data_IF_287409356407
#
_entry.id   IF_287409356407
#
_cell.length_a   1.000
_cell.length_b   1.000
_cell.length_c   1.000
_cell.angle_alpha   90.00
_cell.angle_beta   90.00
_cell.angle_gamma   90.00
#
_symmetry.space_group_name_H-M   'P 1'
#
loop_
_entity.id
_entity.type
_entity.pdbx_description
1 polymer ?
#
# COMPACT_ATOMS: atom_id res chain seq x y z
N UNK A 1 -3.23 12.66 34.86
CA UNK A 1 -2.44 12.20 34.27
C UNK A 1 -2.42 11.66 33.51
N UNK A 2 -3.08 9.84 33.26
CA UNK A 2 -3.14 9.29 32.35
C UNK A 2 -3.68 10.01 31.09
N UNK A 3 -4.66 11.04 30.93
CA UNK A 3 -4.92 11.85 30.03
C UNK A 3 -3.99 12.53 29.58
N UNK A 4 -3.35 12.89 30.22
CA UNK A 4 -2.07 13.96 29.75
C UNK A 4 -1.41 12.80 28.90
N UNK A 5 -0.69 11.76 29.25
CA UNK A 5 -0.06 10.41 28.53
C UNK A 5 -0.88 9.87 27.40
N UNK A 6 -2.14 10.17 27.63
CA UNK A 6 -2.87 9.88 25.84
C UNK A 6 -2.84 10.70 24.75
N UNK A 7 -2.86 11.95 25.20
CA UNK A 7 -2.82 13.19 24.28
C UNK A 7 -1.56 13.25 23.95
N UNK A 8 -0.31 12.74 24.43
CA UNK A 8 1.00 12.75 23.79
C UNK A 8 1.47 11.50 23.40
N UNK A 9 0.59 10.81 22.35
CA UNK A 9 0.83 9.64 21.53
C UNK A 9 1.99 9.54 21.13
N UNK A 10 3.09 8.70 22.13
CA UNK A 10 4.47 8.26 22.32
C UNK A 10 4.45 7.12 21.11
N UNK A 11 5.32 7.06 20.21
CA UNK A 11 5.36 5.54 19.44
C UNK A 11 4.88 4.17 20.19
N UNK A 12 5.96 4.00 21.47
CA UNK A 12 4.87 2.96 22.19
C UNK A 12 3.54 2.56 22.67
N UNK A 13 2.96 4.07 22.71
CA UNK A 13 1.80 3.33 22.77
C UNK A 13 1.08 3.10 21.41
N UNK A 14 1.54 3.21 20.10
CA UNK A 14 0.75 2.63 19.37
C UNK A 14 1.63 1.23 18.62
N UNK A 15 2.82 1.29 19.56
CA UNK A 15 3.16 -0.17 19.84
C UNK A 15 2.84 -1.38 20.15
N UNK A 16 2.16 -0.52 21.39
CA UNK A 16 0.92 -1.39 22.43
C UNK A 16 0.06 -1.92 21.60
N UNK A 17 -0.98 -1.02 21.07
CA UNK A 17 -2.51 -1.25 20.69
C UNK A 17 -1.59 -2.36 19.25
N UNK A 18 -0.92 -1.96 18.47
CA UNK A 18 -0.61 -3.07 17.61
C UNK A 18 -0.26 -4.55 17.86
N UNK A 19 0.07 -4.62 19.37
CA UNK A 19 0.50 -5.66 19.70
C UNK A 19 -0.88 -6.52 20.17
N UNK A 20 -1.77 -5.91 21.02
CA UNK A 20 -3.22 -6.23 21.60
C UNK A 20 -4.08 -6.89 20.25
N UNK A 21 -3.68 -5.78 19.20
CA UNK A 21 -4.53 -6.46 17.91
C UNK A 21 -4.23 -7.19 17.30
N UNK A 22 -2.59 -7.19 17.40
CA UNK A 22 -2.10 -8.64 16.78
C UNK A 22 -2.66 -10.09 17.69
N UNK A 23 -2.45 -9.89 18.55
CA UNK A 23 -3.18 -10.91 19.41
C UNK A 23 -3.92 -11.28 19.01
N UNK A 24 -5.41 -10.04 18.97
CA UNK A 24 -6.62 -10.69 18.74
C UNK A 24 -6.88 -10.70 17.60
N UNK A 25 -6.51 -10.53 16.20
CA UNK A 25 -6.81 -10.49 15.00
C UNK A 25 -5.73 -11.92 14.30
N UNK A 26 -4.91 -12.12 15.00
CA UNK A 26 -3.38 -13.04 14.82
C UNK A 26 -2.46 -12.11 13.97
N UNK A 27 -1.27 -12.26 13.46
CA UNK A 27 0.07 -12.08 13.03
C UNK A 27 -0.17 -11.50 11.44
N UNK A 28 -1.04 -12.59 10.75
CA UNK A 28 -1.48 -12.58 9.46
C UNK A 28 -2.35 -11.67 9.15
N UNK A 29 -3.14 -11.47 9.49
CA UNK A 29 -4.81 -10.89 9.35
C UNK A 29 -4.42 -9.35 8.73
N UNK A 30 -3.17 -8.54 9.69
CA UNK A 30 -2.80 -7.11 9.28
C UNK A 30 -2.51 -7.01 7.93
N UNK A 31 -1.55 -8.17 7.45
CA UNK A 31 -0.77 -8.08 5.84
C UNK A 31 -2.07 -8.21 5.11
N UNK A 32 -2.55 -9.46 5.43
CA UNK A 32 -3.71 -9.97 4.27
C UNK A 32 -4.54 -8.52 4.23
N UNK A 33 -5.56 -7.74 5.01
CA UNK A 33 -6.09 -6.62 4.28
C UNK A 33 -5.36 -5.50 4.33
N UNK A 34 -3.93 -5.72 4.61
CA UNK A 34 -3.16 -4.13 4.25
C UNK A 34 -3.02 -4.50 2.46
N UNK A 35 -2.70 -6.04 1.85
CA UNK A 35 -2.61 -6.39 0.84
C UNK A 35 -3.57 -5.89 0.03
N UNK A 36 -5.03 -6.42 0.28
CA UNK A 36 -6.35 -6.26 -0.37
C UNK A 36 -6.91 -4.85 -0.59
N UNK A 37 -6.56 -4.16 0.33
CA UNK A 37 -6.79 -3.02 0.31
C UNK A 37 -6.09 -1.67 -0.29
N UNK A 38 -5.15 -2.24 -0.35
CA UNK A 38 -3.41 -1.64 -1.12
C UNK A 38 -3.37 -1.63 -2.69
N UNK A 39 -4.17 -2.96 -2.44
CA UNK A 39 -4.45 -3.51 -4.40
C UNK A 39 -5.69 -2.26 -4.94
N UNK A 40 -6.74 -2.40 -4.10
CA UNK A 40 -7.78 -1.40 -4.37
C UNK A 40 -7.68 0.12 -4.32
N UNK A 41 -6.70 0.39 -3.83
CA UNK A 41 -6.10 2.14 -3.80
C UNK A 41 -5.46 2.07 -5.28
N UNK A 42 -4.74 1.78 -5.42
CA UNK A 42 -3.75 1.20 -6.69
C UNK A 42 -4.44 1.61 -7.55
N UNK A 43 -5.36 0.24 -7.64
CA UNK A 43 -6.74 0.63 -9.02
C UNK A 43 -7.61 1.50 -9.04
N UNK A 44 -7.77 1.83 -7.68
CA UNK A 44 -8.76 3.27 -8.09
C UNK A 44 -7.52 4.40 -8.32
N UNK A 45 -6.23 4.60 -8.02
CA UNK A 45 -5.85 5.66 -7.99
C UNK A 45 -5.24 5.34 -10.23
N UNK A 46 -4.97 4.37 -10.59
CA UNK A 46 -4.98 3.69 -11.79
C UNK A 46 -5.95 4.53 -12.81
N UNK A 47 -7.08 3.68 -12.52
CA UNK A 47 -8.65 4.77 -13.13
C UNK A 47 -8.79 5.89 -12.86
N UNK A 48 -8.30 7.00 -12.13
CA UNK A 48 -8.52 8.05 -11.71
C UNK A 48 -7.09 8.85 -12.90
N UNK A 49 -6.51 8.33 -12.83
CA UNK A 49 -5.15 8.66 -13.90
C UNK A 49 -5.24 8.66 -15.44
N UNK A 50 -6.17 7.44 -15.88
CA UNK A 50 -6.99 7.40 -16.66
C UNK A 50 -7.80 8.12 -17.74
N UNK A 51 -8.68 8.45 -16.73
CA UNK A 51 -9.80 9.45 -17.08
C UNK A 51 -8.87 10.77 -17.28
N UNK A 52 -8.36 11.10 -16.68
CA UNK A 52 -7.47 12.07 -17.19
C UNK A 52 -6.61 12.60 -18.46
N UNK A 53 -6.11 11.20 -19.15
CA UNK A 53 -5.17 11.13 -20.48
C UNK A 53 -6.64 10.88 -21.46
N UNK A 54 -6.47 11.94 -22.30
CA UNK A 54 -7.10 11.93 -24.20
C UNK A 54 -6.25 10.01 -24.29
N UNK A 55 -6.89 8.83 -24.77
CA UNK A 55 -6.71 7.64 -25.06
C UNK A 55 -4.98 7.80 -25.82
N UNK A 56 -4.09 6.97 -25.19
CA UNK A 56 -2.77 6.24 -25.70
C UNK A 56 -2.71 5.11 -24.88
N UNK A 57 -2.52 4.13 -25.66
CA UNK A 57 -1.74 3.10 -25.35
C UNK A 57 -2.23 1.77 -24.28
N UNK A 58 -2.59 0.90 -24.88
CA UNK A 58 -2.73 -0.83 -25.24
C UNK A 58 -1.41 -1.35 -24.45
N UNK A 59 -1.72 -2.38 -23.74
CA UNK A 59 -1.20 -3.69 -23.58
C UNK A 59 0.41 -3.71 -23.99
N UNK A 60 1.27 -3.55 -22.81
CA UNK A 60 2.58 -4.06 -23.20
C UNK A 60 3.52 -4.48 -21.84
N UNK A 61 2.52 -5.93 -21.59
CA UNK A 61 3.84 -6.99 -20.32
C UNK A 61 4.57 -7.65 -21.27
N UNK A 62 5.67 -7.23 -21.90
CA UNK A 62 6.90 -8.68 -22.28
C UNK A 62 8.22 -7.72 -22.95
N UNK A 63 8.91 -7.69 -21.88
CA UNK A 63 10.53 -7.51 -22.27
C UNK A 63 11.59 -8.01 -23.44
N UNK A 64 11.21 -7.60 -24.17
CA UNK A 64 12.32 -7.93 -25.18
C UNK A 64 13.78 -6.84 -24.85
N UNK A 65 14.30 -7.94 -24.83
CA UNK A 65 15.76 -7.29 -24.62
C UNK A 65 16.26 -7.72 -26.06
N UNK A 66 17.02 -6.15 -26.33
CA UNK A 66 17.51 -5.83 -27.63
C UNK A 66 18.22 -4.75 -27.55
N UNK A 67 19.62 -4.94 -27.26
CA UNK A 67 20.44 -4.06 -27.15
C UNK A 67 21.02 -3.97 -28.52
N UNK A 68 20.88 -2.21 -29.35
CA UNK A 68 21.64 -2.01 -30.57
C UNK A 68 22.92 -1.67 -30.95
N UNK A 69 23.95 -2.13 -30.80
CA UNK A 69 25.18 -1.67 -31.20
C UNK A 69 25.14 -1.37 -32.48
N UNK A 70 25.07 -0.43 -33.27
CA UNK A 70 26.12 0.12 -33.97
C UNK A 70 27.04 -0.11 -34.75
N UNK A 71 26.96 0.01 -36.09
CA UNK A 71 27.65 0.18 -37.28
C UNK A 71 28.32 1.23 -37.48
#
# INVERSE_FOLDING_TARGET
MYTLTILALSWQHILIVAIILLLLFGGKKIPELMRGMGSGIKEFKDAIKEEDKPEAKTTDNTPSNETPKSN
#
